data_IF_095328492888
#
_entry.id   IF_095328492888
#
_cell.length_a   1.000
_cell.length_b   1.000
_cell.length_c   1.000
_cell.angle_alpha   90.00
_cell.angle_beta   90.00
_cell.angle_gamma   90.00
#
_symmetry.space_group_name_H-M   'P 1'
#
loop_
_entity.id
_entity.type
_entity.pdbx_description
1 polymer ?
#
# COMPACT_ATOMS: atom_id res chain seq x y z
N UNK A 1 -2.55 -8.70 -10.60
CA UNK A 1 -3.12 -7.40 -10.74
C UNK A 1 -2.09 -6.81 -11.01
N UNK A 2 -1.25 -6.25 -10.23
CA UNK A 2 0.14 -5.76 -10.24
C UNK A 2 0.81 -5.39 -11.74
N UNK A 3 1.20 -6.87 -12.48
CA UNK A 3 1.47 -7.14 -13.50
C UNK A 3 0.56 -6.46 -14.78
N UNK A 4 -0.68 -6.65 -14.64
CA UNK A 4 -1.71 -5.82 -15.22
C UNK A 4 -2.01 -4.48 -15.64
N UNK A 5 -1.51 -4.05 -14.56
CA UNK A 5 -1.31 -2.27 -14.12
C UNK A 5 -0.23 -1.83 -14.55
N UNK A 6 0.51 -2.15 -14.79
CA UNK A 6 2.14 -1.63 -14.62
C UNK A 6 2.48 -1.50 -16.50
N UNK A 7 1.87 -1.75 -17.36
CA UNK A 7 2.27 -0.74 -18.54
C UNK A 7 1.23 0.29 -18.77
N UNK A 8 0.20 0.52 -17.55
CA UNK A 8 -0.65 1.78 -17.68
C UNK A 8 0.76 3.28 -16.76
N UNK A 9 1.65 2.31 -15.90
CA UNK A 9 2.17 3.18 -15.57
C UNK A 9 3.25 3.45 -16.06
N UNK A 10 4.07 2.67 -16.81
CA UNK A 10 4.80 2.67 -17.57
C UNK A 10 4.95 3.81 -18.91
N UNK A 11 3.32 3.73 -19.52
CA UNK A 11 3.45 4.61 -20.71
C UNK A 11 2.50 5.94 -20.53
N UNK A 12 2.28 5.74 -19.41
CA UNK A 12 1.30 7.42 -18.86
C UNK A 12 2.21 8.13 -17.82
N UNK A 13 2.74 8.99 -18.30
CA UNK A 13 3.55 10.31 -17.64
C UNK A 13 5.00 9.54 -17.17
N UNK A 14 5.90 10.57 -16.06
CA UNK A 14 6.93 9.94 -15.52
C UNK A 14 6.50 8.72 -14.23
N UNK A 15 7.51 8.13 -13.54
CA UNK A 15 7.40 7.32 -12.82
C UNK A 15 7.34 7.80 -11.41
N UNK A 16 8.51 9.25 -11.38
CA UNK A 16 8.60 10.03 -10.27
C UNK A 16 6.98 10.71 -10.25
N UNK A 17 6.14 11.13 -11.20
CA UNK A 17 4.91 11.18 -11.53
C UNK A 17 3.67 10.72 -10.17
N UNK A 18 3.92 9.39 -10.88
CA UNK A 18 2.65 8.59 -10.39
C UNK A 18 3.34 8.51 -8.53
N UNK A 19 4.31 7.91 -8.59
CA UNK A 19 4.72 7.96 -7.39
C UNK A 19 4.48 8.70 -6.14
N UNK A 20 4.81 10.40 -6.59
CA UNK A 20 4.69 11.10 -5.97
C UNK A 20 2.87 11.32 -5.46
N UNK A 21 2.32 11.18 -6.81
CA UNK A 21 1.00 11.85 -7.18
C UNK A 21 0.25 10.55 -6.08
N UNK A 22 0.82 9.38 -5.66
CA UNK A 22 0.08 8.14 -5.54
C UNK A 22 0.18 8.70 -4.09
N UNK A 23 1.19 8.78 -3.10
CA UNK A 23 1.64 9.67 -2.12
C UNK A 23 0.46 10.58 -1.40
N UNK A 24 0.12 11.48 -2.53
CA UNK A 24 -0.81 12.51 -2.22
C UNK A 24 -2.31 12.40 -2.01
N UNK A 25 -2.51 11.38 -3.04
CA UNK A 25 -3.98 10.39 -3.07
C UNK A 25 -3.96 9.48 -2.02
N UNK A 26 -2.95 8.79 -1.30
CA UNK A 26 -3.01 8.00 -0.35
C UNK A 26 -3.25 8.38 1.54
N UNK A 27 -2.81 9.79 0.82
CA UNK A 27 -2.83 10.59 2.41
C UNK A 27 -4.18 11.30 2.28
N UNK A 28 -4.90 11.80 0.95
CA UNK A 28 -6.08 12.78 0.64
C UNK A 28 -6.84 11.19 1.41
N UNK A 29 -6.81 10.55 1.02
CA UNK A 29 -7.76 9.13 1.55
C UNK A 29 -7.39 8.49 3.01
N UNK A 30 -6.18 8.79 3.18
CA UNK A 30 -6.63 8.51 4.66
C UNK A 30 -6.90 9.91 5.65
N UNK A 31 -7.16 11.07 5.36
CA UNK A 31 -7.72 12.26 5.48
C UNK A 31 -9.57 11.93 5.32
N UNK A 32 -10.04 11.60 4.31
CA UNK A 32 -11.55 11.10 3.89
C UNK A 32 -11.54 9.67 4.75
N UNK A 33 -10.99 8.69 4.93
CA UNK A 33 -11.25 7.84 6.73
C UNK A 33 -11.26 8.43 7.79
N UNK A 34 -10.39 9.12 8.07
CA UNK A 34 -10.88 9.99 9.39
C UNK A 34 -12.26 10.76 9.86
N UNK A 35 -12.56 11.70 8.47
CA UNK A 35 -13.91 11.89 8.94
C UNK A 35 -15.23 10.88 8.21
N UNK A 36 -14.54 9.67 7.96
CA UNK A 36 -15.53 8.77 7.66
C UNK A 36 -15.82 7.66 8.49
N UNK A 37 -15.29 7.56 9.76
CA UNK A 37 -15.45 7.10 10.59
C UNK A 37 -16.50 7.19 11.50
N UNK A 38 -17.77 6.58 11.46
CA UNK A 38 -18.77 7.24 12.66
C UNK A 38 -18.31 6.75 13.54
N UNK A 39 -19.10 8.16 14.26
CA UNK A 39 -19.43 8.63 16.23
C UNK A 39 -20.54 7.67 16.75
N UNK A 40 -20.15 6.95 17.53
CA UNK A 40 -21.40 6.19 18.11
C UNK A 40 -22.49 7.11 18.91
N UNK A 41 -23.17 6.89 17.95
CA UNK A 41 -24.89 7.82 18.57
C UNK A 41 -25.66 6.68 19.02
N UNK A 42 -26.18 7.19 20.29
CA UNK A 42 -26.80 5.96 20.89
C UNK A 42 -28.24 5.49 20.25
N UNK A 43 -28.84 6.52 19.42
CA UNK A 43 -29.73 6.49 18.55
C UNK A 43 -29.71 5.51 17.07
N UNK A 44 -28.49 5.81 16.72
CA UNK A 44 -28.07 4.48 15.74
C UNK A 44 -27.23 3.38 15.71
N UNK A 45 -26.99 3.05 17.01
CA UNK A 45 -26.92 1.73 17.74
C UNK A 45 -27.95 1.48 17.86
N UNK A 46 -29.29 1.33 17.83
CA UNK A 46 -30.84 0.69 18.32
C UNK A 46 -30.76 0.16 16.46
N UNK A 47 -30.25 0.62 15.29
CA UNK A 47 -30.98 0.46 14.30
C UNK A 47 -29.63 -0.32 13.64
N UNK A 48 -29.89 -1.67 13.60
CA UNK A 48 -28.80 -2.73 13.04
C UNK A 48 -28.81 -2.95 11.70
N UNK A 49 -29.67 -1.80 10.49
CA UNK A 49 -29.35 -1.61 9.78
C UNK A 49 -28.37 -1.06 9.36
N UNK A 50 -28.09 0.17 10.07
CA UNK A 50 -27.68 1.41 9.48
C UNK A 50 -26.09 1.38 10.18
N UNK A 51 -24.96 0.46 10.93
CA UNK A 51 -23.68 0.17 10.74
C UNK A 51 -23.11 -0.30 9.81
N UNK A 52 -23.98 -1.08 8.95
CA UNK A 52 -22.89 -1.74 7.69
C UNK A 52 -23.26 -0.51 6.45
N UNK A 53 -24.21 0.50 6.87
CA UNK A 53 -23.91 1.71 5.76
C UNK A 53 -23.13 2.65 6.35
N UNK A 54 -22.72 3.22 7.98
CA UNK A 54 -21.98 3.86 8.15
C UNK A 54 -20.28 3.49 8.17
N UNK A 55 -19.89 2.53 7.93
CA UNK A 55 -18.60 1.90 7.31
C UNK A 55 -18.10 1.50 5.71
N UNK A 56 -19.75 2.06 5.01
CA UNK A 56 -19.58 1.84 3.87
C UNK A 56 -18.32 2.76 2.92
N UNK A 57 -18.44 4.27 3.49
CA UNK A 57 -17.26 4.86 3.04
C UNK A 57 -15.77 4.69 3.49
N UNK A 58 -15.86 4.07 5.07
CA UNK A 58 -14.13 3.91 4.98
C UNK A 58 -14.12 2.51 4.28
N UNK A 59 -14.86 1.74 3.74
CA UNK A 59 -14.48 0.34 3.09
C UNK A 59 -14.24 0.85 1.78
N UNK A 60 -15.00 1.44 1.46
CA UNK A 60 -14.73 2.28 -0.04
C UNK A 60 -13.12 3.30 0.10
N UNK A 61 -12.94 3.82 1.45
CA UNK A 61 -11.47 4.60 0.84
C UNK A 61 -10.24 3.31 1.03
N UNK A 62 -10.82 2.65 1.58
CA UNK A 62 -9.67 1.30 1.64
C UNK A 62 -9.33 0.61 0.48
N UNK A 63 -10.50 0.37 -0.10
CA UNK A 63 -10.66 0.22 -1.80
C UNK A 63 -9.83 0.69 -2.61
N UNK A 64 -9.95 2.26 -2.97
CA UNK A 64 -9.18 3.49 -3.43
C UNK A 64 -7.67 2.81 -3.40
N UNK A 65 -7.65 2.81 -1.61
CA UNK A 65 -6.17 3.38 -1.15
C UNK A 65 -5.44 2.18 -1.61
N UNK A 66 -5.82 0.84 -1.78
CA UNK A 66 -5.44 -0.11 -1.82
C UNK A 66 -5.04 -0.17 -3.26
N UNK A 67 -5.40 0.71 -4.33
CA UNK A 67 -5.26 0.71 -5.69
C UNK A 67 -3.76 1.73 -5.36
N UNK A 68 -4.02 2.53 -4.84
CA UNK A 68 -3.77 3.68 -5.06
C UNK A 68 -1.81 3.22 -4.55
N UNK A 69 -1.89 2.36 -3.37
CA UNK A 69 -0.89 1.89 -2.96
C UNK A 69 -0.27 0.34 -4.31
N UNK A 70 -1.00 0.33 -4.69
CA UNK A 70 -0.26 -0.82 -5.88
C UNK A 70 0.33 -0.34 -6.74
N UNK A 71 -0.31 0.97 -7.35
CA UNK A 71 -0.03 1.96 -8.29
C UNK A 71 1.66 2.17 -7.84
N UNK A 72 1.57 2.87 -6.54
CA UNK A 72 2.46 3.76 -6.14
C UNK A 72 3.49 2.83 -5.67
N UNK A 73 3.54 1.41 -5.75
CA UNK A 73 4.29 0.77 -5.22
C UNK A 73 5.30 0.17 -6.79
N UNK A 74 4.32 0.12 -8.40
CA UNK A 74 4.83 -0.13 -9.17
C UNK A 74 5.64 1.04 -9.45
N UNK A 75 5.15 1.97 -9.18
CA UNK A 75 5.96 3.40 -9.77
C UNK A 75 7.18 3.51 -8.62
N UNK A 76 7.45 3.27 -8.14
CA UNK A 76 8.65 3.16 -6.48
C UNK A 76 9.84 2.26 -7.40
N UNK A 77 9.03 1.04 -7.40
CA UNK A 77 10.41 -0.32 -8.37
C UNK A 77 10.51 0.16 -9.26
N UNK A 78 9.36 1.01 -10.77
CA UNK A 78 10.08 1.23 -11.59
C UNK A 78 10.99 2.30 -11.89
N UNK A 79 10.43 3.57 -11.06
CA UNK A 79 11.21 4.43 -10.36
C UNK A 79 12.98 3.96 -10.15
N UNK A 80 12.79 2.98 -8.93
CA UNK A 80 14.35 2.91 -8.31
C UNK A 80 15.25 2.25 -9.20
N UNK A 81 14.37 1.53 -10.53
CA UNK A 81 15.30 0.75 -11.83
C UNK A 81 15.99 2.02 -12.34
N UNK A 82 15.30 3.27 -12.90
CA UNK A 82 15.92 3.93 -13.18
C UNK A 82 16.61 5.18 -12.60
N UNK A 83 16.34 5.39 -11.51
CA UNK A 83 17.18 6.36 -10.64
C UNK A 83 18.71 5.85 -10.33
N UNK A 84 18.93 4.42 -10.24
CA UNK A 84 20.28 3.85 -10.00
C UNK A 84 21.02 3.27 -10.71
N UNK A 85 22.02 3.01 -10.35
CA UNK A 85 23.17 2.19 -11.65
C UNK A 85 22.96 0.58 -10.94
N UNK A 86 22.99 -0.24 -11.84
CA UNK A 86 22.88 -1.84 -11.51
C UNK A 86 23.75 -2.18 -10.54
N UNK A 87 24.95 -1.66 -10.30
CA UNK A 87 25.50 -1.86 -9.05
C UNK A 87 24.91 -2.12 -7.78
N UNK A 88 24.59 -0.30 -7.79
CA UNK A 88 23.69 0.31 -6.43
C UNK A 88 22.60 -0.56 -6.25
N UNK A 89 21.88 -0.74 -7.63
CA UNK A 89 20.79 -1.42 -7.03
C UNK A 89 21.15 -2.54 -6.48
N UNK A 90 21.75 -3.47 -7.13
CA UNK A 90 22.10 -5.12 -6.33
C UNK A 90 22.12 -4.85 -4.64
N UNK A 91 22.93 -3.54 -4.07
CA UNK A 91 23.69 -3.56 -2.69
C UNK A 91 22.33 -3.09 -2.12
N UNK A 92 21.06 -1.92 -2.59
CA UNK A 92 19.89 -1.53 -2.42
C UNK A 92 19.30 -2.22 -2.22
N UNK A 93 19.14 -3.60 -2.73
CA UNK A 93 17.66 -4.63 -2.34
C UNK A 93 17.67 -5.25 -0.86
N UNK A 94 18.90 -5.48 0.09
CA UNK A 94 19.21 -5.53 1.00
C UNK A 94 18.44 -4.98 1.66
N UNK A 95 19.12 -3.37 1.62
CA UNK A 95 18.36 -2.51 2.72
C UNK A 95 16.83 -2.55 2.47
N UNK A 96 16.05 -2.69 0.90
CA UNK A 96 14.82 -2.63 0.92
C UNK A 96 14.17 -3.66 1.45
N UNK A 97 14.87 -5.13 1.89
CA UNK A 97 13.86 -6.22 2.81
C UNK A 97 14.20 -5.78 4.29
N UNK A 98 15.25 -5.15 4.69
CA UNK A 98 15.04 -4.65 6.02
C UNK A 98 14.48 -4.03 5.71
N UNK A 99 14.30 -3.20 5.62
CA UNK A 99 12.98 -1.45 5.96
C UNK A 99 11.49 -1.93 5.30
N UNK A 100 11.61 -2.99 4.40
CA UNK A 100 10.24 -3.83 4.27
C UNK A 100 9.51 -4.69 5.58
N UNK A 101 10.79 -5.47 6.43
CA UNK A 101 10.40 -6.17 7.63
C UNK A 101 10.33 -5.44 8.51
N UNK A 102 11.02 -4.39 8.84
CA UNK A 102 10.72 -3.51 10.01
C UNK A 102 9.49 -2.76 9.69
N UNK A 103 9.00 -2.18 8.64
CA UNK A 103 7.50 -1.51 8.26
C UNK A 103 6.41 -2.76 8.88
N UNK A 104 6.52 -3.85 8.18
CA UNK A 104 5.47 -4.84 8.76
C UNK A 104 5.40 -4.39 10.10
N UNK A 105 6.57 -5.30 11.09
CA UNK A 105 6.74 -5.04 12.16
C UNK A 105 5.78 -4.00 12.80
N UNK A 106 6.29 -2.57 12.53
CA UNK A 106 5.98 -1.65 12.93
C UNK A 106 4.09 -1.48 12.84
N UNK A 107 3.63 -1.93 11.26
CA UNK A 107 2.60 -2.04 11.45
C UNK A 107 2.01 -2.77 11.67
N UNK A 108 2.19 -4.47 12.08
CA UNK A 108 1.04 -5.04 12.78
C UNK A 108 1.43 -4.91 14.13
N UNK A 109 2.46 -4.48 14.97
CA UNK A 109 2.60 -4.66 16.47
C UNK A 109 2.14 -2.71 16.63
N UNK A 110 2.54 -1.80 16.53
CA UNK A 110 2.78 -0.33 16.81
C UNK A 110 1.16 0.49 16.51
N UNK A 111 0.95 0.32 15.23
CA UNK A 111 -0.42 0.80 14.35
C UNK A 111 -1.61 -0.22 14.87
N UNK A 112 -1.70 -1.05 15.71
CA UNK A 112 -2.87 -1.91 16.55
C UNK A 112 -2.45 -1.67 18.01
N UNK A 113 -1.61 -1.82 18.45
CA UNK A 113 -1.10 -0.92 20.04
C UNK A 113 -1.91 0.71 20.31
N UNK A 114 -1.86 1.49 19.16
CA UNK A 114 -1.54 2.79 19.37
C UNK A 114 -3.50 3.13 19.74
N UNK A 115 -3.99 2.78 19.28
CA UNK A 115 -5.22 3.00 19.22
C UNK A 115 -5.83 1.99 20.66
N UNK A 116 -5.30 1.08 20.68
CA UNK A 116 -5.57 0.89 22.43
C UNK A 116 -5.05 1.25 23.35
N UNK A 117 -3.74 1.84 23.35
CA UNK A 117 -3.39 2.56 24.57
C UNK A 117 -4.03 4.09 24.23
N UNK A 118 -4.50 4.80 23.26
CA UNK A 118 -5.10 6.25 23.38
C UNK A 118 -6.57 5.80 23.77
N UNK A 119 -7.50 4.87 23.47
CA UNK A 119 -8.36 4.24 24.18
C UNK A 119 -8.21 4.53 25.75
N UNK A 120 -7.68 3.21 26.27
CA UNK A 120 -7.58 2.74 27.51
C UNK A 120 -7.14 4.84 28.23
N UNK A 121 -6.09 5.56 27.50
CA UNK A 121 -5.77 6.84 28.04
C UNK A 121 -7.24 7.77 28.04
N UNK A 122 -7.87 7.47 27.62
CA UNK A 122 -9.17 8.07 27.34
C UNK A 122 -10.49 8.12 28.40
N UNK A 123 -10.53 6.84 28.09
CA UNK A 123 -11.38 5.89 29.39
C UNK A 123 -11.37 6.29 30.98
N UNK A 124 -9.89 6.56 31.19
CA UNK A 124 -9.41 6.92 32.52
C UNK A 124 -9.94 8.29 32.37
N UNK A 125 -10.15 9.00 31.79
CA UNK A 125 -11.10 10.36 31.58
C UNK A 125 -12.18 10.52 31.71
N UNK A 126 -12.90 9.09 31.67
CA UNK A 126 -14.60 9.01 31.56
C UNK A 126 -14.89 9.10 29.86
N UNK A 127 -14.01 9.07 29.31
CA UNK A 127 -14.45 9.55 27.87
C UNK A 127 -14.19 7.64 26.84
N UNK A 128 -14.97 7.13 26.66
CA UNK A 128 -15.28 5.95 26.34
C UNK A 128 -15.26 5.72 24.79
N UNK A 129 -14.84 6.65 23.85
CA UNK A 129 -14.79 6.58 22.67
C UNK A 129 -13.81 6.10 21.34
N UNK A 130 -13.52 4.92 21.15
CA UNK A 130 -12.73 3.77 20.10
C UNK A 130 -12.88 4.44 18.90
N UNK A 131 -13.99 5.15 18.27
CA UNK A 131 -14.09 5.57 16.94
C UNK A 131 -13.02 6.80 16.90
N UNK A 132 -12.97 7.83 18.20
CA UNK A 132 -11.64 8.80 18.08
C UNK A 132 -10.31 8.15 18.42
N UNK A 133 -9.99 7.15 18.77
CA UNK A 133 -9.08 6.56 18.82
C UNK A 133 -8.16 5.91 17.38
N UNK A 134 -9.12 5.76 17.04
CA UNK A 134 -8.97 5.23 15.66
C UNK A 134 -8.68 6.61 14.88
N UNK A 135 -9.40 7.40 14.55
CA UNK A 135 -8.92 8.89 14.43
C UNK A 135 -7.69 9.47 14.13
N UNK A 136 -7.40 9.62 15.72
CA UNK A 136 -6.04 9.77 16.16
C UNK A 136 -4.91 8.59 15.11
N UNK A 137 -4.92 7.87 15.41
CA UNK A 137 -4.22 6.88 15.17
C UNK A 137 -4.31 7.07 13.41
N UNK A 138 -5.09 7.03 13.02
CA UNK A 138 -5.14 7.41 11.63
C UNK A 138 -4.16 9.01 10.83
N UNK A 139 -4.66 9.64 11.99
CA UNK A 139 -4.31 11.28 11.43
C UNK A 139 -2.69 11.17 12.01
N UNK A 140 -2.19 10.17 12.62
CA UNK A 140 -0.77 10.19 13.03
C UNK A 140 0.44 9.54 11.51
N UNK A 141 -0.53 8.22 10.97
CA UNK A 141 -0.34 8.09 10.22
C UNK A 141 -0.13 8.80 8.63
N UNK A 142 -1.09 9.76 9.00
CA UNK A 142 -1.19 10.59 7.99
C UNK A 142 -0.51 11.87 7.93
N UNK A 143 0.51 12.26 9.23
CA UNK A 143 1.00 12.78 9.25
C UNK A 143 2.28 12.54 8.92
N UNK A 144 2.91 11.19 9.03
CA UNK A 144 4.06 10.85 8.60
C UNK A 144 3.85 10.77 7.20
N UNK A 145 2.98 10.40 6.60
CA UNK A 145 2.74 10.12 5.02
C UNK A 145 3.16 11.45 4.50
N UNK A 146 2.26 12.56 4.86
CA UNK A 146 2.73 14.01 4.75
C UNK A 146 4.12 14.57 4.07
N UNK A 147 4.74 14.25 5.80
CA UNK A 147 6.18 14.79 5.73
C UNK A 147 7.18 13.92 4.42
N UNK A 148 6.59 12.60 4.71
CA UNK A 148 7.46 11.64 3.59
C UNK A 148 7.19 11.79 2.23
N UNK A 149 5.99 12.61 1.71
CA UNK A 149 5.46 13.13 0.47
C UNK A 149 5.81 14.22 0.44
N UNK A 150 6.21 15.43 1.14
CA UNK A 150 6.91 16.28 0.98
C UNK A 150 8.03 16.15 0.56
N UNK A 151 9.01 15.40 1.23
CA UNK A 151 10.51 15.01 1.23
C UNK A 151 10.45 14.49 -0.15
N UNK A 152 9.83 13.32 -0.92
CA UNK A 152 10.01 12.93 -1.52
C UNK A 152 9.80 14.03 -2.89
N UNK A 153 9.00 15.03 -2.78
CA UNK A 153 8.70 16.00 -3.82
C UNK A 153 10.38 16.84 -3.72
N UNK A 154 10.52 17.12 -3.08
CA UNK A 154 11.73 18.14 -2.92
C UNK A 154 13.07 17.22 -3.13
N UNK A 155 13.39 16.18 -2.80
CA UNK A 155 14.78 14.96 -2.73
C UNK A 155 14.81 14.30 -3.41
N UNK A 156 13.46 14.19 -4.43
CA UNK A 156 13.61 12.44 -5.01
C UNK A 156 14.60 12.59 -6.50
N UNK A 157 15.54 12.53 -7.05
CA UNK A 157 16.04 12.70 -8.48
C UNK A 157 14.95 12.99 -9.61
N UNK A 158 15.33 13.68 -10.74
CA UNK A 158 14.59 13.95 -11.71
C UNK A 158 15.89 13.19 -12.78
N UNK A 159 15.46 11.82 -13.02
CA UNK A 159 16.37 10.93 -14.22
C UNK A 159 16.33 12.09 -15.54
N UNK A 160 17.37 11.75 -16.41
CA UNK A 160 16.91 11.73 -18.18
C UNK A 160 16.43 10.78 -18.56
N UNK A 161 16.05 9.48 -17.80
CA UNK A 161 15.48 8.36 -18.86
C UNK A 161 14.28 8.46 -18.03
N UNK A 162 13.62 8.84 -17.26
CA UNK A 162 12.53 9.08 -16.70
C UNK A 162 11.38 10.05 -18.12
N UNK A 163 11.39 9.60 -18.69
CA UNK A 163 10.85 10.72 -19.59
C UNK A 163 9.17 9.85 -19.82
N UNK A 164 7.90 10.97 -19.79
CA UNK A 164 6.84 10.92 -21.01
C UNK A 164 6.70 9.80 -22.21
N UNK A 165 6.25 9.11 -22.24
CA UNK A 165 6.25 8.58 -23.56
C UNK A 165 5.28 9.78 -24.36
N UNK A 166 5.59 10.64 -25.70
CA UNK A 166 5.25 11.42 -26.56
C UNK A 166 4.60 11.23 -27.64
N UNK A 167 4.24 10.08 -28.19
CA UNK A 167 3.01 9.04 -28.58
C UNK A 167 2.08 8.29 -27.88
N UNK A 168 1.46 8.62 -26.85
CA UNK A 168 0.30 7.99 -26.10
C UNK A 168 -0.79 8.09 -27.09
N UNK A 169 -1.06 6.74 -27.84
CA UNK A 169 -2.58 6.66 -28.52
C UNK A 169 -3.06 5.42 -27.55
N UNK A 170 -4.84 5.51 -27.57
CA UNK A 170 -5.02 4.19 -26.81
C UNK A 170 -5.11 2.90 -27.20
N UNK A 171 -4.56 2.68 -28.96
CA UNK A 171 -4.77 1.89 -29.59
C UNK A 171 -2.74 1.29 -29.58
N UNK A 172 -1.77 2.04 -29.23
CA UNK A 172 -0.49 1.89 -28.98
C UNK A 172 -0.71 1.10 -27.61
N UNK A 173 -1.02 1.67 -26.89
CA UNK A 173 -1.33 1.24 -25.29
C UNK A 173 -1.97 -0.50 -25.38
N UNK A 174 -2.98 -0.15 -25.57
CA UNK A 174 -3.39 -1.63 -25.69
C UNK A 174 -2.74 -3.11 -26.60
N UNK A 175 -2.19 -2.52 -27.85
CA UNK A 175 -0.51 -3.50 -28.14
C UNK A 175 0.23 -3.27 -27.73
N UNK A 176 0.63 -2.78 -26.95
CA UNK A 176 2.08 -2.73 -26.25
C UNK A 176 1.55 -3.78 -24.93
N UNK A 177 0.47 -3.44 -24.54
CA UNK A 177 0.29 -4.44 -23.22
C UNK A 177 0.15 -5.81 -23.97
N UNK A 178 -0.94 -6.37 -24.81
CA UNK A 178 -0.79 -7.44 -25.66
C UNK A 178 0.96 -7.66 -25.95
N UNK A 179 1.35 -7.19 -26.50
CA UNK A 179 3.21 -7.50 -26.64
C UNK A 179 3.32 -7.95 -25.26
N UNK A 180 3.30 -7.20 -24.49
CA UNK A 180 4.46 -7.67 -23.02
C UNK A 180 3.65 -8.74 -22.44
N UNK A 181 2.27 -8.90 -22.65
CA UNK A 181 1.99 -10.38 -22.05
C UNK A 181 2.12 -11.19 -22.89
N UNK A 182 2.10 -11.10 -24.26
CA UNK A 182 2.55 -12.67 -25.03
C UNK A 182 4.07 -12.67 -25.18
N UNK A 183 4.78 -11.43 -24.73
CA UNK A 183 6.14 -12.04 -24.83
C UNK A 183 6.75 -12.45 -23.21
N UNK A 184 6.07 -12.32 -22.11
CA UNK A 184 5.75 -12.93 -20.85
C UNK A 184 5.94 -14.16 -21.01
N UNK A 185 4.65 -14.91 -21.56
CA UNK A 185 4.33 -15.84 -21.31
C UNK A 185 5.27 -16.71 -22.64
N UNK A 186 6.19 -16.03 -23.43
CA UNK A 186 6.70 -17.01 -24.71
C UNK A 186 8.24 -17.28 -23.79
N UNK A 187 8.58 -16.42 -22.53
CA UNK A 187 10.16 -16.71 -22.06
C UNK A 187 9.95 -18.52 -21.98
N UNK A 188 11.75 -18.68 -22.06
CA UNK A 188 11.61 -20.32 -21.90
C UNK A 188 11.95 -20.60 -20.12
N UNK A 189 11.32 -21.64 -19.97
CA UNK A 189 11.48 -21.67 -18.87
C UNK A 189 10.33 -20.86 -17.77
N UNK A 190 9.35 -20.30 -18.18
CA UNK A 190 8.80 -19.41 -16.92
C UNK A 190 7.67 -20.20 -16.12
N UNK A 191 7.34 -21.54 -16.51
CA UNK A 191 6.54 -22.21 -15.51
C UNK A 191 7.30 -23.01 -14.51
N UNK A 192 8.76 -23.13 -15.01
CA UNK A 192 9.70 -23.22 -13.98
C UNK A 192 9.67 -22.44 -13.15
N UNK A 193 10.10 -21.18 -13.16
CA UNK A 193 10.03 -20.20 -12.29
C UNK A 193 9.24 -19.63 -11.89
N UNK A 194 7.65 -19.85 -12.14
CA UNK A 194 6.24 -19.86 -11.25
C UNK A 194 6.28 -20.51 -10.50
N UNK A 195 6.39 -22.11 -10.55
CA UNK A 195 6.38 -23.08 -10.05
C UNK A 195 7.49 -22.88 -8.75
N UNK A 196 8.88 -22.21 -9.10
CA UNK A 196 9.91 -22.56 -8.16
C UNK A 196 9.39 -21.16 -7.28
N UNK A 197 8.82 -19.62 -7.64
CA UNK A 197 7.83 -18.97 -6.68
C UNK A 197 6.89 -19.61 -5.77
N UNK A 198 6.25 -20.07 -6.75
CA UNK A 198 4.98 -20.22 -5.84
C UNK A 198 5.26 -21.67 -4.55
N UNK A 199 6.41 -22.84 -4.83
CA UNK A 199 6.61 -23.85 -3.93
C UNK A 199 7.53 -22.69 -2.83
N UNK A 200 8.33 -21.92 -3.67
CA UNK A 200 9.43 -21.18 -2.07
C UNK A 200 8.51 -20.16 -1.30
N UNK A 201 7.37 -19.68 -1.54
CA UNK A 201 6.40 -18.70 -0.92
C UNK A 201 5.69 -19.64 0.14
N UNK A 202 5.41 -21.08 -0.53
CA UNK A 202 4.37 -21.29 0.34
C UNK A 202 5.06 -22.07 1.51
N UNK A 203 6.32 -21.87 2.21
CA UNK A 203 6.53 -22.60 3.49
C UNK A 203 6.15 -21.37 4.66
N UNK A 204 6.31 -20.04 4.18
CA UNK A 204 6.42 -18.97 4.50
C UNK A 204 5.04 -18.56 5.19
N UNK A 205 4.09 -18.71 4.04
CA UNK A 205 2.74 -18.64 3.75
C UNK A 205 1.99 -19.53 5.11
N UNK A 206 2.44 -20.92 4.97
CA UNK A 206 2.05 -21.91 6.08
C UNK A 206 1.97 -21.72 7.19
N UNK A 207 3.83 -20.97 7.64
CA UNK A 207 4.30 -20.95 8.69
C UNK A 207 3.83 -19.80 9.29
N UNK A 208 3.47 -18.56 8.66
CA UNK A 208 3.03 -17.34 9.44
C UNK A 208 1.21 -17.61 9.86
N UNK A 209 0.77 -18.41 9.34
CA UNK A 209 -1.05 -18.44 8.98
C UNK A 209 -1.18 -19.94 10.63
N UNK A 210 -0.05 -20.89 10.55
CA UNK A 210 -0.31 -21.88 11.68
C UNK A 210 0.18 -21.42 12.97
N UNK A 211 1.48 -20.28 13.07
CA UNK A 211 1.85 -19.53 13.91
C UNK A 211 0.91 -19.24 15.30
N UNK A 212 -0.31 -18.74 14.85
CA UNK A 212 -1.39 -18.31 15.81
C UNK A 212 -2.28 -19.29 16.37
N UNK A 213 -2.96 -20.22 15.80
CA UNK A 213 -3.26 -21.59 16.28
C UNK A 213 -2.66 -22.31 16.89
N UNK A 214 -1.09 -22.61 16.65
CA UNK A 214 -0.77 -23.04 17.19
C UNK A 214 0.11 -22.69 19.02
N UNK A 215 0.22 -21.51 19.22
CA UNK A 215 0.32 -20.60 20.04
C UNK A 215 -1.23 -20.66 20.86
N UNK A 216 -2.13 -20.84 20.74
CA UNK A 216 -2.86 -20.77 21.50
C UNK A 216 -3.74 -22.03 21.47
N UNK A 217 -3.25 -23.31 21.38
CA UNK A 217 -3.70 -24.76 21.18
C UNK A 217 -2.56 -25.28 22.20
N UNK A 218 -1.75 -24.41 22.44
CA UNK A 218 -0.74 -25.16 23.52
C UNK A 218 -0.72 -24.55 24.66
N UNK A 219 -1.88 -23.55 24.92
CA UNK A 219 -2.42 -22.69 26.28
C UNK A 219 -3.48 -23.55 26.66
#
# INVERSE_FOLDING_TARGET
>A
LKFLWAPFVDLIKTKRWWFITMQFLMLGLAVLTIFSIPQPDPATIAAMDTEVRLFTGVLIAFIIMAFASATHDIAADGFYMLALKPGVQAEMIGWRSVFYRLSNVFCNSALIAIPGIIYDWTKEQGNENMPLAWQITIGIIAAIFIIMAIWHMFYTPRPDSDKPNEDINAKKIIADFGQAFSTFFKKPALWVAILFMLLYRLPEGFLLKMLYPFLFATR
#
